data_IF_909127502401
#
_entry.id   IF_909127502401
#
_cell.length_a   1.000
_cell.length_b   1.000
_cell.length_c   1.000
_cell.angle_alpha   90.00
_cell.angle_beta   90.00
_cell.angle_gamma   90.00
#
_symmetry.space_group_name_H-M   'P 1'
#
loop_
_entity.id
_entity.type
_entity.pdbx_description
1 polymer ?
#
# COMPACT_ATOMS: atom_id res chain seq x y z
N UNK A 1 62.89 17.86 -39.36
CA UNK A 1 62.48 17.67 -40.70
C UNK A 1 61.04 16.43 -40.54
N UNK A 2 60.17 16.79 -41.43
CA UNK A 2 58.50 16.76 -40.89
C UNK A 2 58.56 15.46 -42.09
N UNK A 3 57.74 14.65 -41.71
CA UNK A 3 57.26 13.57 -42.98
C UNK A 3 55.26 13.84 -42.39
N UNK A 4 54.63 14.86 -42.67
CA UNK A 4 52.99 14.65 -43.02
C UNK A 4 52.95 13.13 -43.20
N UNK A 5 51.91 12.78 -42.23
CA UNK A 5 51.25 11.40 -42.54
C UNK A 5 49.74 11.39 -42.65
N UNK A 6 48.60 11.91 -43.92
CA UNK A 6 48.04 12.25 -44.27
C UNK A 6 46.85 10.46 -43.99
N UNK A 7 46.40 10.26 -43.04
CA UNK A 7 45.44 9.52 -42.77
C UNK A 7 44.30 9.56 -43.05
N UNK A 8 43.31 9.04 -44.15
CA UNK A 8 41.86 9.21 -44.81
C UNK A 8 41.01 8.38 -43.83
N UNK A 9 40.74 8.50 -43.06
CA UNK A 9 39.59 7.95 -42.61
C UNK A 9 38.20 8.12 -43.61
N UNK A 10 37.58 7.17 -44.22
CA UNK A 10 36.75 6.41 -44.83
C UNK A 10 35.56 6.27 -43.83
N UNK A 11 34.34 7.48 -43.48
CA UNK A 11 33.17 7.72 -42.45
C UNK A 11 31.96 5.92 -43.76
N UNK A 12 32.20 5.07 -43.14
CA UNK A 12 31.02 4.13 -43.29
C UNK A 12 29.97 5.24 -42.84
N UNK A 13 28.82 5.27 -43.11
CA UNK A 13 27.32 5.71 -42.66
C UNK A 13 26.44 4.28 -42.50
N UNK A 14 26.48 3.68 -41.83
CA UNK A 14 25.63 2.93 -40.91
C UNK A 14 24.26 3.13 -40.95
N UNK A 15 23.79 3.17 -41.76
CA UNK A 15 22.10 3.49 -41.74
C UNK A 15 21.56 2.67 -40.79
N UNK A 16 21.57 2.90 -39.32
CA UNK A 16 20.56 2.42 -38.41
C UNK A 16 19.03 2.23 -38.68
N UNK A 17 18.66 1.18 -39.62
CA UNK A 17 16.79 1.40 -39.04
C UNK A 17 16.20 1.40 -37.82
N UNK A 18 15.42 2.54 -37.51
CA UNK A 18 14.88 2.26 -36.35
C UNK A 18 13.90 1.89 -36.89
N UNK A 19 13.51 0.56 -35.78
CA UNK A 19 12.38 -0.17 -35.93
C UNK A 19 11.72 0.09 -34.72
N UNK A 20 10.38 0.52 -35.39
CA UNK A 20 9.38 1.30 -34.61
C UNK A 20 9.28 0.27 -33.44
N UNK A 21 9.06 0.05 -32.31
CA UNK A 21 8.74 -1.07 -31.26
C UNK A 21 7.07 -0.87 -30.75
N UNK A 22 6.66 -1.71 -31.36
CA UNK A 22 5.25 -1.56 -30.59
C UNK A 22 4.31 -1.30 -29.45
N UNK A 23 3.98 -0.87 -28.90
CA UNK A 23 3.62 -0.52 -27.55
C UNK A 23 3.20 -2.05 -27.11
N UNK A 24 4.22 -2.31 -25.63
CA UNK A 24 3.57 -3.92 -25.15
C UNK A 24 2.18 -3.87 -24.96
N UNK A 25 1.52 -4.93 -24.87
CA UNK A 25 0.11 -5.07 -24.94
C UNK A 25 -0.02 -5.01 -23.24
N UNK A 26 -0.60 -3.87 -22.67
CA UNK A 26 -0.99 -3.66 -21.14
C UNK A 26 -1.40 -5.01 -20.78
N UNK A 27 -0.58 -4.74 -19.37
CA UNK A 27 -1.23 -6.36 -18.57
C UNK A 27 -2.57 -5.92 -18.18
N UNK A 28 -3.42 -7.81 -18.02
CA UNK A 28 -5.09 -7.51 -18.71
C UNK A 28 -5.02 -6.91 -17.15
N UNK A 29 -5.98 -6.32 -16.92
CA UNK A 29 -6.80 -5.57 -15.65
C UNK A 29 -7.32 -6.56 -14.88
N UNK A 30 -6.37 -6.50 -13.57
CA UNK A 30 -6.58 -7.80 -12.66
C UNK A 30 -8.32 -7.82 -12.44
N UNK A 31 -8.37 -9.11 -12.71
CA UNK A 31 -9.83 -9.36 -12.38
C UNK A 31 -10.15 -9.16 -11.01
N UNK A 32 -11.72 -8.63 -10.60
CA UNK A 32 -11.81 -8.51 -9.07
C UNK A 32 -11.83 -9.30 -8.39
N UNK A 33 -10.89 -9.51 -7.53
CA UNK A 33 -10.58 -10.52 -6.46
C UNK A 33 -11.60 -10.25 -5.66
N UNK A 34 -12.61 -11.42 -5.67
CA UNK A 34 -13.39 -11.60 -5.04
C UNK A 34 -13.26 -11.54 -3.45
N UNK A 35 -13.04 -10.12 -2.86
CA UNK A 35 -12.87 -9.67 -1.20
C UNK A 35 -13.28 -11.23 -0.93
N UNK A 36 -12.72 -12.59 0.06
CA UNK A 36 -12.67 -13.12 0.88
C UNK A 36 -13.82 -12.28 2.01
N UNK A 37 -15.22 -12.22 2.18
CA UNK A 37 -15.60 -11.47 2.92
C UNK A 37 -15.31 -11.66 4.41
N UNK A 38 -14.51 -10.56 4.94
CA UNK A 38 -14.54 -10.72 6.10
C UNK A 38 -15.24 -11.27 6.99
N UNK A 39 -14.98 -11.81 8.56
CA UNK A 39 -15.56 -12.20 9.46
C UNK A 39 -16.45 -11.03 9.80
N UNK A 40 -18.24 -11.74 10.25
CA UNK A 40 -18.54 -10.37 11.34
C UNK A 40 -17.71 -10.10 12.43
N UNK A 41 -17.77 -8.86 12.82
CA UNK A 41 -17.27 -8.18 13.97
C UNK A 41 -17.79 -6.79 14.37
N UNK A 42 -17.26 -6.84 15.82
CA UNK A 42 -18.26 -5.76 16.39
C UNK A 42 -17.23 -4.86 16.39
N UNK A 43 -17.43 -3.46 16.05
CA UNK A 43 -16.95 -2.79 15.83
C UNK A 43 -16.35 -1.72 17.09
N UNK A 44 -17.63 -1.83 18.29
CA UNK A 44 -17.55 -1.05 19.00
C UNK A 44 -16.37 -1.98 20.10
N UNK A 45 -16.04 -3.36 19.80
CA UNK A 45 -15.31 -4.17 20.91
C UNK A 45 -14.13 -3.94 20.07
N UNK A 46 -14.20 -3.73 19.01
CA UNK A 46 -12.71 -3.48 18.02
C UNK A 46 -12.37 -2.19 18.20
N UNK A 47 -12.60 -1.32 18.73
CA UNK A 47 -12.38 0.19 18.81
C UNK A 47 -11.57 0.30 20.10
N UNK A 48 -11.65 -0.91 21.12
CA UNK A 48 -11.16 -0.93 23.01
C UNK A 48 -10.28 -1.98 22.47
N UNK A 49 -10.18 -3.23 21.58
CA UNK A 49 -9.06 -3.82 21.51
C UNK A 49 -7.94 -3.09 20.54
N UNK A 50 -8.36 -2.30 19.62
CA UNK A 50 -7.28 -0.94 19.19
C UNK A 50 -6.52 -0.46 19.76
N UNK A 51 -6.85 -0.17 20.37
CA UNK A 51 -6.49 0.50 22.10
C UNK A 51 -5.30 0.16 22.66
N UNK A 52 -6.16 -1.57 23.57
CA UNK A 52 -5.65 -1.94 24.30
C UNK A 52 -4.22 -2.82 23.74
N UNK A 53 -4.22 -3.01 22.37
CA UNK A 53 -3.27 -3.56 21.95
C UNK A 53 -2.24 -2.83 20.99
N UNK A 54 -2.38 -1.46 21.42
CA UNK A 54 -1.44 -0.54 21.16
C UNK A 54 -1.51 -0.13 19.97
N UNK A 55 -2.27 -0.80 19.04
CA UNK A 55 -2.05 -0.43 17.21
C UNK A 55 -2.51 1.54 17.05
N UNK A 56 -2.62 2.13 18.17
CA UNK A 56 -3.30 3.36 18.07
C UNK A 56 -1.62 4.10 18.14
N UNK A 57 -0.61 3.77 18.42
CA UNK A 57 0.21 4.44 18.97
C UNK A 57 0.91 4.43 17.71
N UNK A 58 0.88 3.58 16.20
CA UNK A 58 1.74 3.77 15.24
C UNK A 58 0.54 4.36 14.39
N UNK A 59 -0.82 3.93 14.71
CA UNK A 59 -1.64 4.03 13.01
C UNK A 59 -2.42 4.83 13.37
N UNK A 60 -2.44 5.66 14.76
CA UNK A 60 -3.68 7.05 15.47
C UNK A 60 -4.59 6.47 15.84
N UNK A 61 -6.12 7.02 16.62
CA UNK A 61 -6.31 6.82 17.58
C UNK A 61 -7.84 6.49 16.38
N UNK A 62 -7.83 6.90 15.43
CA UNK A 62 -9.21 6.77 13.95
C UNK A 62 -8.06 6.21 12.60
N UNK A 63 -7.01 5.25 13.03
CA UNK A 63 -6.67 4.66 12.35
C UNK A 63 -6.12 5.40 10.98
N UNK A 64 -5.60 6.97 11.10
CA UNK A 64 -5.52 8.09 10.04
C UNK A 64 -4.58 7.62 9.88
N UNK A 65 -3.29 7.21 10.25
CA UNK A 65 -1.94 6.63 10.36
C UNK A 65 -1.16 8.02 9.82
N UNK A 66 -0.02 7.74 10.02
CA UNK A 66 1.19 9.09 9.77
C UNK A 66 2.21 8.73 8.66
N UNK A 67 2.51 9.55 8.44
CA UNK A 67 4.30 9.27 7.13
C UNK A 67 5.71 8.65 8.03
N UNK A 68 5.50 9.40 9.38
CA UNK A 68 6.38 9.17 10.56
C UNK A 68 6.22 7.47 11.02
N UNK A 69 5.39 7.28 11.43
CA UNK A 69 4.92 6.29 12.16
C UNK A 69 4.15 4.51 11.49
N UNK A 70 2.90 4.56 11.03
CA UNK A 70 2.97 4.00 9.97
C UNK A 70 1.49 4.26 9.25
N UNK A 71 1.19 3.42 8.40
CA UNK A 71 0.43 3.47 7.07
C UNK A 71 -1.33 3.82 7.60
N UNK A 72 -2.00 4.48 7.04
CA UNK A 72 -3.32 4.72 7.48
C UNK A 72 -4.04 3.49 6.75
N UNK A 73 -4.96 3.02 7.75
CA UNK A 73 -5.79 1.91 7.98
C UNK A 73 -7.27 1.85 8.08
N UNK A 74 -7.75 2.99 8.17
CA UNK A 74 -9.35 3.26 7.89
C UNK A 74 -9.67 4.74 7.20
N UNK A 75 -11.05 4.66 6.49
CA UNK A 75 -12.04 3.37 6.63
C UNK A 75 -12.25 2.51 5.82
N UNK A 76 -10.69 2.33 4.83
CA UNK A 76 -10.65 1.67 3.63
C UNK A 76 -9.83 0.12 4.03
N UNK A 77 -9.92 -0.19 4.90
CA UNK A 77 -8.72 -1.37 5.24
C UNK A 77 -7.89 -2.14 3.90
N UNK A 78 -7.57 -2.79 3.81
CA UNK A 78 -7.20 -3.83 2.79
C UNK A 78 -7.62 -4.94 3.10
N UNK A 79 -8.04 -6.23 2.07
CA UNK A 79 -8.88 -7.11 2.09
C UNK A 79 -8.42 -7.84 3.30
N UNK A 80 -9.24 -8.37 4.17
CA UNK A 80 -9.30 -8.96 5.55
C UNK A 80 -7.76 -10.04 5.21
N UNK A 81 -8.45 -11.09 4.16
CA UNK A 81 -7.20 -12.14 4.68
C UNK A 81 -5.67 -11.41 4.09
N UNK A 82 -5.35 -10.34 3.77
CA UNK A 82 -4.46 -9.18 3.46
C UNK A 82 -3.75 -8.57 5.11
N UNK A 83 -4.65 -7.86 5.73
CA UNK A 83 -4.90 -7.32 6.88
C UNK A 83 -4.96 -8.92 7.96
N UNK A 84 -5.26 -9.91 7.79
CA UNK A 84 -4.90 -10.63 8.86
C UNK A 84 -3.66 -11.38 8.71
N UNK A 85 -3.08 -11.62 7.70
CA UNK A 85 -1.80 -11.89 7.34
C UNK A 85 -0.50 -11.37 7.58
N UNK A 86 -0.64 -10.09 7.45
CA UNK A 86 0.12 -8.93 7.93
C UNK A 86 0.45 -9.08 9.02
N UNK A 87 -0.87 -9.00 9.84
CA UNK A 87 -0.98 -8.46 11.59
C UNK A 87 -0.18 -10.31 12.10
N UNK A 88 -0.01 -11.06 11.56
CA UNK A 88 0.13 -12.40 11.97
C UNK A 88 1.66 -12.57 11.57
N UNK A 89 2.17 -11.51 10.60
CA UNK A 89 3.81 -11.87 9.73
C UNK A 89 4.16 -10.68 9.50
N UNK A 90 4.28 -9.09 10.55
CA UNK A 90 4.63 -7.92 9.96
C UNK A 90 5.52 -8.15 8.88
N UNK A 91 6.11 -6.90 8.48
CA UNK A 91 7.84 -6.63 8.11
C UNK A 91 7.82 -4.86 8.75
N UNK A 92 9.06 -4.90 8.92
CA UNK A 92 9.73 -3.36 9.41
C UNK A 92 9.55 -3.61 10.92
N UNK A 93 8.90 -2.68 11.73
CA UNK A 93 8.84 -2.28 13.00
C UNK A 93 7.51 -2.26 13.29
N UNK A 94 6.69 -3.32 12.62
CA UNK A 94 5.47 -3.23 13.15
C UNK A 94 5.39 -4.81 14.21
N UNK A 95 4.81 -4.47 15.48
CA UNK A 95 4.82 -5.86 16.22
C UNK A 95 4.06 -6.48 15.55
N UNK A 96 4.67 -8.44 16.21
CA UNK A 96 3.63 -9.28 15.73
C UNK A 96 2.76 -9.61 16.68
N UNK A 97 1.49 -10.15 16.37
CA UNK A 97 0.26 -10.33 17.11
C UNK A 97 0.04 -11.72 16.69
N UNK A 98 0.35 -12.58 17.62
CA UNK A 98 -0.18 -13.88 17.22
C UNK A 98 -1.67 -14.31 17.85
N UNK A 99 -2.26 -15.58 17.61
CA UNK A 99 -3.04 -15.86 17.97
C UNK A 99 -4.07 -16.03 19.27
N UNK A 100 -2.21 -16.35 20.21
CA UNK A 100 -2.50 -16.15 21.75
C UNK A 100 -2.62 -15.01 22.51
N UNK A 101 -2.03 -14.00 21.61
CA UNK A 101 -2.52 -12.19 22.18
C UNK A 101 -3.59 -12.03 21.66
N UNK A 102 -3.64 -12.02 20.28
CA UNK A 102 -5.04 -11.23 19.98
C UNK A 102 -5.83 -12.53 18.67
N UNK A 103 -6.83 -13.16 19.21
CA UNK A 103 -7.34 -14.36 18.68
C UNK A 103 -8.06 -13.74 17.23
N UNK A 104 -8.28 -14.73 16.23
CA UNK A 104 -8.50 -14.22 14.98
C UNK A 104 -10.50 -13.45 15.14
N UNK A 105 -11.01 -13.87 16.17
CA UNK A 105 -12.15 -13.07 16.31
C UNK A 105 -11.86 -11.78 16.63
N UNK A 106 -11.02 -11.18 17.88
CA UNK A 106 -11.19 -10.33 18.08
C UNK A 106 -10.22 -9.16 16.91
N UNK A 107 -9.31 -9.77 16.26
CA UNK A 107 -8.70 -8.86 14.87
C UNK A 107 -9.98 -8.59 13.80
N UNK A 108 -10.88 -9.20 13.95
CA UNK A 108 -12.27 -9.53 12.91
C UNK A 108 -13.05 -7.79 13.91
N UNK A 109 -12.85 -8.00 14.72
CA UNK A 109 -13.45 -6.81 15.57
C UNK A 109 -12.60 -5.61 15.15
N UNK A 110 -11.54 -5.74 15.78
CA UNK A 110 -10.23 -4.91 15.09
C UNK A 110 -10.74 -3.96 13.55
N UNK A 111 -10.90 -4.88 12.63
CA UNK A 111 -10.68 -5.47 11.07
C UNK A 111 -12.37 -4.21 11.34
N UNK A 112 -13.75 -4.40 11.55
CA UNK A 112 -14.79 -3.94 11.30
C UNK A 112 -14.66 -2.68 12.30
N UNK A 113 -14.23 -2.30 13.07
CA UNK A 113 -14.18 -0.95 13.66
C UNK A 113 -13.26 -0.03 12.49
N UNK A 114 -12.47 -0.23 11.82
CA UNK A 114 -11.43 0.21 11.09
C UNK A 114 -12.60 0.52 9.52
N UNK A 115 -13.30 -0.77 9.77
CA UNK A 115 -13.96 -0.47 8.09
C UNK A 115 -15.40 0.71 8.54
N UNK A 116 -15.77 1.04 10.07
CA UNK A 116 -16.92 1.71 10.24
C UNK A 116 -16.29 3.09 10.16
N UNK A 117 -14.85 3.12 10.38
CA UNK A 117 -14.22 4.61 10.63
C UNK A 117 -14.81 5.67 9.27
N UNK A 118 -15.78 7.23 9.39
CA UNK A 118 -16.25 7.90 8.74
C UNK A 118 -14.35 8.19 7.68
N UNK A 119 -15.05 8.17 6.38
CA UNK A 119 -14.33 8.94 4.91
C UNK A 119 -13.90 10.65 5.95
N UNK A 120 -12.68 10.54 5.36
CA UNK A 120 -11.91 12.53 5.64
C UNK A 120 -12.81 13.04 4.98
N UNK A 121 -13.36 14.54 5.46
CA UNK A 121 -14.07 15.15 4.57
C UNK A 121 -13.14 15.34 3.06
N UNK A 122 -13.98 16.14 2.54
CA UNK A 122 -13.48 16.04 1.26
C UNK A 122 -12.21 17.46 0.79
N UNK A 123 -11.37 17.22 0.15
CA UNK A 123 -10.86 18.48 -0.11
C UNK A 123 -11.32 19.79 -0.26
N UNK A 124 -12.69 19.86 -0.86
CA UNK A 124 -12.97 21.01 -1.76
C UNK A 124 -13.69 21.72 0.32
N UNK A 125 -14.14 20.72 1.06
CA UNK A 125 -14.61 21.66 1.98
C UNK A 125 -13.52 21.72 3.08
N UNK A 126 -12.17 22.13 2.67
CA UNK A 126 -11.58 22.33 3.69
C UNK A 126 -10.74 23.61 3.07
N UNK A 127 -11.08 24.66 3.89
CA UNK A 127 -10.90 26.53 3.36
C UNK A 127 -9.32 26.68 3.04
N UNK A 128 -8.71 26.22 3.69
CA UNK A 128 -7.11 26.43 3.36
C UNK A 128 -6.66 25.43 2.49
N UNK A 129 -7.46 24.86 1.35
CA UNK A 129 -6.87 23.85 0.99
C UNK A 129 -7.75 24.67 -0.94
N UNK A 130 -8.06 25.55 -0.79
CA UNK A 130 -8.61 26.21 -2.06
C UNK A 130 -7.95 27.02 -2.54
#
# INVERSE_FOLDING_TARGET
MNLLLFVLVAGLLAGGSAAAQAPAPAPPASAPQRQATAPAGDAQEGKKLYVSDGCYQCHGYEGQGSSATGPRLGPRPIAFAAFSRYVRQPTGQMPLYTTKVLSDTELANIYAFLQALPAPPPVQGIPLLR
#
